data_IF_701445269023
#
_entry.id   IF_701445269023
#
_cell.length_a   1.000
_cell.length_b   1.000
_cell.length_c   1.000
_cell.angle_alpha   90.00
_cell.angle_beta   90.00
_cell.angle_gamma   90.00
#
_symmetry.space_group_name_H-M   'P 1'
#
loop_
_entity.id
_entity.type
_entity.pdbx_description
1 polymer ?
#
# COMPACT_ATOMS: atom_id res chain seq x y z
N UNK A 1 35.55 -3.99 -7.80
CA UNK A 1 34.55 -4.84 -9.07
C UNK A 1 32.76 -5.14 -8.31
N UNK A 2 32.91 -4.32 -8.53
CA UNK A 2 30.91 -4.77 -8.33
C UNK A 2 30.17 -3.85 -9.74
N UNK A 3 29.81 -4.99 -10.30
CA UNK A 3 28.38 -4.49 -11.19
C UNK A 3 27.19 -4.59 -10.68
N UNK A 4 26.79 -3.19 -10.41
CA UNK A 4 25.43 -2.84 -10.23
C UNK A 4 24.55 -3.20 -11.93
N UNK A 5 24.00 -3.96 -11.57
CA UNK A 5 22.79 -4.14 -12.93
C UNK A 5 21.31 -2.96 -12.54
N UNK A 6 21.61 -2.06 -12.92
CA UNK A 6 20.88 -1.34 -13.55
C UNK A 6 19.16 -1.89 -14.08
N UNK A 7 17.82 -2.55 -13.95
CA UNK A 7 17.04 -2.48 -14.86
C UNK A 7 16.30 -1.34 -15.24
N UNK A 8 16.37 -1.39 -16.38
CA UNK A 8 16.23 -0.05 -17.41
C UNK A 8 14.48 -0.40 -17.82
N UNK A 9 13.34 0.24 -17.03
CA UNK A 9 12.33 0.03 -17.91
C UNK A 9 12.05 0.61 -19.12
N UNK A 10 12.02 -0.62 -19.99
CA UNK A 10 11.82 0.14 -21.74
C UNK A 10 10.33 0.16 -21.72
N UNK A 11 10.17 1.33 -21.28
CA UNK A 11 8.99 1.64 -22.07
C UNK A 11 8.71 1.72 -23.92
N UNK A 12 7.47 1.03 -24.43
CA UNK A 12 7.74 0.82 -25.88
C UNK A 12 6.82 2.19 -25.83
N UNK A 13 7.45 2.98 -26.95
CA UNK A 13 7.01 3.99 -27.62
C UNK A 13 6.32 3.81 -28.82
N UNK A 14 5.54 3.79 -29.42
CA UNK A 14 4.98 3.47 -30.72
C UNK A 14 3.48 2.62 -30.46
N UNK A 15 2.59 3.42 -30.90
CA UNK A 15 1.58 3.34 -31.71
C UNK A 15 0.56 4.43 -31.38
N UNK A 16 0.88 5.40 -32.31
CA UNK A 16 0.04 6.55 -32.77
C UNK A 16 0.05 6.52 -34.38
N UNK A 17 -1.33 6.71 -35.10
CA UNK A 17 -2.04 6.95 -35.81
C UNK A 17 -2.30 5.74 -37.11
N UNK A 18 -3.41 4.97 -36.92
CA UNK A 18 -4.24 4.76 -37.88
C UNK A 18 -5.46 5.40 -37.59
N UNK A 19 -5.84 6.30 -38.63
CA UNK A 19 -6.50 7.17 -39.15
C UNK A 19 -7.96 5.97 -39.70
N UNK A 20 -8.83 5.49 -38.29
CA UNK A 20 -10.14 4.81 -38.90
C UNK A 20 -11.19 6.05 -39.10
N UNK A 21 -11.46 6.66 -40.42
CA UNK A 21 -12.51 7.17 -40.84
C UNK A 21 -13.78 6.76 -40.57
N UNK A 22 -14.22 7.19 -39.06
CA UNK A 22 -15.60 6.59 -39.07
C UNK A 22 -16.68 7.76 -39.44
N UNK A 23 -17.58 7.24 -40.62
CA UNK A 23 -18.56 7.97 -41.26
C UNK A 23 -19.52 8.75 -40.31
N UNK A 24 -19.46 9.75 -40.34
CA UNK A 24 -20.98 10.67 -39.70
C UNK A 24 -22.39 10.29 -40.20
N UNK A 25 -22.99 9.70 -39.18
CA UNK A 25 -24.33 9.56 -39.68
C UNK A 25 -25.51 9.68 -38.48
N UNK A 26 -25.93 10.81 -37.87
CA UNK A 26 -26.93 11.79 -36.69
C UNK A 26 -27.15 10.18 -35.74
N UNK A 27 -26.91 10.98 -34.42
CA UNK A 27 -28.15 11.34 -33.41
C UNK A 27 -27.84 13.07 -33.58
N UNK A 28 -29.32 13.85 -33.61
CA UNK A 28 -29.16 15.21 -33.50
C UNK A 28 -30.06 15.38 -31.71
N UNK A 29 -30.14 15.88 -30.75
CA UNK A 29 -30.40 16.08 -29.59
C UNK A 29 -29.84 15.16 -28.48
N UNK A 30 -29.27 16.14 -27.47
CA UNK A 30 -29.06 16.46 -26.48
C UNK A 30 -28.16 17.25 -26.27
N UNK A 31 -28.60 18.58 -26.26
CA UNK A 31 -27.39 19.84 -25.99
C UNK A 31 -28.05 20.52 -24.90
N UNK A 32 -27.61 20.31 -23.53
CA UNK A 32 -27.51 21.39 -22.76
C UNK A 32 -26.45 20.97 -21.40
N UNK A 33 -26.04 21.90 -21.04
CA UNK A 33 -25.42 22.01 -19.89
C UNK A 33 -23.92 21.08 -19.80
N UNK A 34 -23.25 21.93 -19.68
CA UNK A 34 -21.84 22.39 -19.29
C UNK A 34 -20.44 22.92 -19.93
N UNK A 35 -20.56 24.01 -20.68
CA UNK A 35 -19.28 24.45 -21.36
C UNK A 35 -18.45 24.46 -20.37
N UNK A 36 -17.28 24.09 -19.80
CA UNK A 36 -16.04 24.36 -19.00
C UNK A 36 -15.08 25.12 -20.25
N UNK A 37 -14.70 26.67 -20.39
CA UNK A 37 -13.72 26.85 -21.27
C UNK A 37 -12.45 26.56 -20.86
N UNK A 38 -11.76 25.82 -21.83
CA UNK A 38 -10.61 25.40 -21.53
C UNK A 38 -9.88 26.54 -21.82
N UNK A 39 -9.63 27.74 -21.37
CA UNK A 39 -8.89 28.75 -21.28
C UNK A 39 -7.39 28.35 -21.96
N UNK A 40 -7.10 28.24 -23.41
CA UNK A 40 -6.14 28.52 -24.20
C UNK A 40 -4.63 29.23 -23.38
N UNK A 41 -3.95 28.22 -23.05
CA UNK A 41 -2.61 29.11 -22.28
C UNK A 41 -1.67 29.72 -23.03
N UNK A 42 -2.05 29.47 -24.45
CA UNK A 42 -1.52 30.59 -24.90
C UNK A 42 -1.52 32.25 -25.18
N UNK A 43 -3.28 32.30 -24.85
CA UNK A 43 -3.66 33.73 -24.51
C UNK A 43 -3.53 34.46 -23.47
N UNK A 44 -2.59 34.02 -22.24
CA UNK A 44 -2.83 34.67 -21.01
C UNK A 44 -1.52 35.67 -20.81
N UNK A 45 -1.76 36.59 -20.31
CA UNK A 45 -0.96 37.50 -20.12
C UNK A 45 0.25 37.50 -19.41
N UNK A 46 1.52 37.95 -19.23
CA UNK A 46 2.80 37.46 -18.73
C UNK A 46 2.47 37.41 -17.25
N UNK A 47 1.59 38.60 -16.88
CA UNK A 47 1.42 38.97 -15.31
C UNK A 47 0.29 37.97 -14.70
N UNK A 48 -0.80 37.03 -15.47
CA UNK A 48 -1.75 36.39 -15.21
C UNK A 48 -0.78 34.73 -14.82
N UNK A 49 0.27 34.70 -15.77
CA UNK A 49 1.20 33.25 -15.99
C UNK A 49 2.01 33.63 -14.63
N UNK A 50 2.56 34.41 -14.29
CA UNK A 50 3.09 34.82 -13.03
C UNK A 50 2.42 34.64 -11.72
N UNK A 51 1.40 34.92 -11.58
CA UNK A 51 0.44 35.38 -10.72
C UNK A 51 -0.05 33.81 -10.14
N UNK A 52 -0.76 33.10 -11.37
CA UNK A 52 -0.93 31.47 -11.39
C UNK A 52 0.73 30.56 -10.95
N UNK A 53 1.91 30.96 -11.20
CA UNK A 53 3.20 30.11 -11.03
C UNK A 53 3.24 30.73 -9.33
N UNK A 54 2.81 31.88 -8.57
CA UNK A 54 3.48 31.86 -7.63
C UNK A 54 2.30 31.25 -6.62
N UNK A 55 1.01 30.67 -7.21
CA UNK A 55 0.22 29.53 -6.41
C UNK A 55 1.40 28.15 -5.16
N UNK A 56 2.55 28.07 -6.54
CA UNK A 56 3.44 26.99 -5.92
C UNK A 56 4.46 27.40 -4.82
N UNK A 57 3.99 28.58 -4.35
CA UNK A 57 5.08 29.00 -3.19
C UNK A 57 4.46 29.74 -2.47
N UNK A 58 4.42 29.82 -0.74
CA UNK A 58 3.94 30.37 -0.30
C UNK A 58 3.69 31.69 0.04
N UNK A 59 2.95 32.54 0.89
CA UNK A 59 2.99 33.84 1.29
C UNK A 59 4.17 34.53 1.22
N UNK A 60 4.52 35.30 0.59
CA UNK A 60 5.72 35.71 0.98
C UNK A 60 6.00 36.10 2.24
N UNK A 61 5.25 36.80 3.08
CA UNK A 61 5.11 37.12 4.17
C UNK A 61 5.30 36.01 5.57
N UNK A 62 5.58 34.31 5.07
CA UNK A 62 5.83 33.54 5.47
C UNK A 62 7.14 32.40 5.47
N UNK A 63 7.98 33.02 4.39
CA UNK A 63 9.51 32.97 4.10
C UNK A 63 10.62 33.02 5.33
N UNK A 64 10.18 34.67 5.86
CA UNK A 64 11.09 34.64 7.15
C UNK A 64 10.45 34.19 8.22
N UNK A 65 9.61 33.70 8.37
CA UNK A 65 8.76 32.81 9.62
C UNK A 65 9.71 31.60 10.18
N UNK A 66 10.40 31.58 11.44
CA UNK A 66 10.53 30.45 12.00
C UNK A 66 9.09 29.29 12.22
N UNK A 67 7.90 29.72 12.27
CA UNK A 67 6.83 28.92 12.25
C UNK A 67 5.68 29.24 11.65
N UNK A 68 4.89 28.44 10.99
CA UNK A 68 3.77 28.97 10.41
C UNK A 68 2.79 28.32 10.90
N UNK A 69 1.88 29.00 11.94
CA UNK A 69 0.69 28.76 12.64
C UNK A 69 -0.54 27.93 11.23
N UNK A 70 -0.72 26.81 11.94
CA UNK A 70 -1.86 25.90 10.95
C UNK A 70 -2.82 25.09 11.48
N UNK A 71 -4.00 25.02 10.63
CA UNK A 71 -5.43 24.68 11.71
C UNK A 71 -4.93 23.18 11.67
N UNK A 72 -6.11 22.78 12.76
CA UNK A 72 -6.21 21.05 12.39
C UNK A 72 -6.58 20.60 11.25
N UNK A 73 -6.24 19.05 10.75
CA UNK A 73 -6.55 18.51 9.67
C UNK A 73 -7.93 17.98 9.58
N UNK A 74 -8.49 17.68 8.67
CA UNK A 74 -10.00 17.54 8.39
C UNK A 74 -10.54 16.33 9.24
N UNK A 75 -11.62 16.11 9.73
CA UNK A 75 -12.30 14.71 10.31
C UNK A 75 -13.15 14.07 9.52
N UNK A 76 -13.19 12.38 9.24
CA UNK A 76 -14.08 12.24 8.31
C UNK A 76 -15.35 12.29 9.20
N UNK A 77 -15.44 12.59 10.21
CA UNK A 77 -17.24 12.84 10.45
C UNK A 77 -17.44 14.54 10.39
N UNK A 78 -16.65 15.20 10.20
CA UNK A 78 -17.19 16.80 9.36
C UNK A 78 -17.47 16.67 7.48
N UNK A 79 -16.02 15.79 7.04
CA UNK A 79 -16.04 15.57 5.53
C UNK A 79 -17.22 14.99 5.24
N UNK A 80 -18.39 13.65 5.66
CA UNK A 80 -19.31 12.94 5.53
C UNK A 80 -20.62 14.20 5.59
N UNK A 81 -20.52 15.74 6.43
CA UNK A 81 -21.98 15.88 6.28
C UNK A 81 -22.00 17.26 5.07
N UNK A 82 -20.85 16.91 4.25
CA UNK A 82 -20.34 18.04 2.59
C UNK A 82 -20.84 17.03 1.81
N UNK A 83 -21.25 18.05 0.84
CA UNK A 83 -22.07 17.41 -0.64
C UNK A 83 -20.29 16.84 -1.64
N UNK A 84 -20.88 16.06 -2.22
CA UNK A 84 -19.70 15.71 -3.61
C UNK A 84 -19.61 16.91 -4.26
N UNK A 85 -20.00 18.35 -4.39
CA UNK A 85 -19.43 19.14 -5.19
C UNK A 85 -18.80 19.65 -3.81
N UNK A 86 -19.01 20.02 -2.79
CA UNK A 86 -18.18 20.27 -2.02
C UNK A 86 -16.59 20.39 -2.09
N UNK A 87 -16.85 18.76 -1.39
CA UNK A 87 -15.78 17.68 -1.33
C UNK A 87 -14.49 17.57 -2.69
N UNK A 88 -15.18 17.76 -3.50
CA UNK A 88 -14.34 17.76 -5.06
C UNK A 88 -14.16 18.95 -5.08
N UNK A 89 -14.37 20.41 -4.56
CA UNK A 89 -13.51 21.70 -4.38
C UNK A 89 -12.63 21.86 -3.60
N UNK A 90 -13.16 20.82 -2.10
CA UNK A 90 -11.87 20.78 -1.10
C UNK A 90 -11.09 20.18 -1.92
N UNK A 91 -10.72 18.83 -2.29
CA UNK A 91 -9.81 18.37 -2.73
C UNK A 91 -8.93 19.53 -3.57
N UNK A 92 -9.72 19.93 -4.60
CA UNK A 92 -8.42 20.66 -5.36
C UNK A 92 -7.85 21.95 -4.51
N UNK A 93 -8.60 22.54 -3.45
CA UNK A 93 -7.82 23.10 -2.29
C UNK A 93 -6.74 22.46 -1.78
N UNK A 94 -7.06 21.49 -1.02
CA UNK A 94 -5.81 20.76 -0.55
C UNK A 94 -4.76 20.38 -1.58
N UNK A 95 -5.25 19.98 -2.30
CA UNK A 95 -4.68 19.32 -3.78
C UNK A 95 -3.31 20.61 -4.15
N UNK A 96 -3.48 21.82 -3.84
CA UNK A 96 -2.76 23.28 -4.22
C UNK A 96 -2.10 23.34 -3.18
N UNK A 97 -2.39 23.30 -2.02
CA UNK A 97 -1.27 23.42 -0.58
C UNK A 97 -0.53 22.34 -0.50
N UNK A 98 -0.80 21.27 -1.12
CA UNK A 98 0.13 19.57 -1.05
C UNK A 98 1.34 20.31 -1.89
N UNK A 99 0.47 20.52 -3.44
CA UNK A 99 2.30 20.81 -3.96
C UNK A 99 2.94 21.90 -4.16
N UNK A 100 1.84 23.14 -2.87
CA UNK A 100 2.73 24.20 -2.48
C UNK A 100 3.82 23.57 -1.81
N UNK A 101 3.35 23.18 -0.68
CA UNK A 101 4.34 22.67 0.77
C UNK A 101 5.65 21.52 0.08
N UNK A 102 5.29 20.54 -0.84
CA UNK A 102 6.43 19.73 -1.68
C UNK A 102 7.63 20.62 -2.50
N UNK A 103 6.84 21.88 -3.15
CA UNK A 103 7.76 22.59 -3.52
C UNK A 103 8.92 22.99 -1.95
N UNK A 104 8.10 23.55 -1.01
CA UNK A 104 9.00 24.29 0.07
C UNK A 104 9.70 22.97 0.16
N UNK A 105 9.57 21.80 0.40
CA UNK A 105 10.21 20.74 0.81
C UNK A 105 11.25 20.55 0.17
N UNK A 106 11.12 20.45 -1.34
CA UNK A 106 12.30 20.57 -1.75
C UNK A 106 13.51 21.43 -2.03
N UNK A 107 13.01 22.58 -1.75
CA UNK A 107 14.03 23.75 -1.82
C UNK A 107 14.43 23.99 -0.68
N UNK A 108 13.39 23.59 0.65
CA UNK A 108 14.91 23.42 1.95
C UNK A 108 15.71 22.14 2.25
N UNK A 109 15.62 21.16 0.86
CA UNK A 109 16.51 19.94 1.02
C UNK A 109 17.42 20.51 0.09
N UNK A 110 17.18 21.12 -1.09
CA UNK A 110 18.35 21.77 -1.57
C UNK A 110 19.46 22.87 -0.78
N UNK A 111 18.91 23.68 0.16
CA UNK A 111 19.21 24.62 0.89
C UNK A 111 19.86 24.04 1.81
N UNK A 112 19.97 22.72 1.77
CA UNK A 112 20.15 21.51 2.70
C UNK A 112 19.68 22.40 4.61
N UNK A 113 18.52 23.04 4.66
CA UNK A 113 17.61 23.77 5.52
C UNK A 113 16.78 22.65 5.81
N UNK A 114 15.95 22.59 7.49
CA UNK A 114 15.01 22.12 7.94
C UNK A 114 13.63 22.95 7.21
N UNK A 115 12.49 22.30 6.85
CA UNK A 115 11.04 22.52 6.19
C UNK A 115 10.56 23.02 7.23
N UNK A 116 9.91 24.33 7.12
CA UNK A 116 9.23 25.43 8.42
C UNK A 116 7.96 24.92 8.19
N UNK A 117 7.48 23.82 9.67
CA UNK A 117 6.35 23.63 9.78
C UNK A 117 5.77 22.02 8.97
N UNK A 118 6.69 21.06 9.18
CA UNK A 118 6.50 19.50 8.32
C UNK A 118 5.20 19.00 8.61
N UNK A 119 4.53 19.77 9.68
CA UNK A 119 3.04 19.24 10.34
C UNK A 119 2.35 19.71 9.55
N UNK A 120 2.00 20.48 8.74
CA UNK A 120 1.30 20.94 7.66
C UNK A 120 1.06 20.25 6.59
N UNK A 121 2.02 19.06 6.34
CA UNK A 121 1.85 18.30 4.83
C UNK A 121 1.09 17.34 5.26
N UNK A 122 1.66 16.78 6.66
CA UNK A 122 0.95 15.12 7.13
C UNK A 122 -0.73 15.61 7.84
N UNK A 123 -1.09 16.98 7.99
CA UNK A 123 -2.73 17.67 8.18
C UNK A 123 -3.43 17.57 6.73
N UNK A 124 -2.46 17.59 5.63
CA UNK A 124 -3.45 17.74 3.91
C UNK A 124 -3.23 16.39 3.99
N UNK A 125 -2.11 15.91 3.82
CA UNK A 125 -2.39 14.34 3.50
C UNK A 125 -3.56 13.32 4.59
N UNK A 126 -3.70 13.96 5.71
CA UNK A 126 -4.78 12.79 6.29
C UNK A 126 -6.04 13.67 6.05
N UNK A 127 -5.84 14.78 5.15
CA UNK A 127 -7.42 15.50 5.20
C UNK A 127 -7.54 14.63 4.23
N UNK A 128 -6.67 14.67 2.42
CA UNK A 128 -7.07 14.45 1.54
C UNK A 128 -7.03 12.79 1.50
N UNK A 129 -6.82 11.77 2.38
CA UNK A 129 -6.79 10.32 2.39
C UNK A 129 -8.53 10.33 3.38
N UNK A 130 -9.26 10.87 4.15
CA UNK A 130 -10.32 11.33 4.66
C UNK A 130 -11.48 11.60 3.76
N UNK A 131 -10.85 12.44 2.82
CA UNK A 131 -12.28 12.57 1.36
C UNK A 131 -11.91 11.75 0.84
N UNK A 132 -11.04 11.06 0.47
CA UNK A 132 -10.68 9.38 -0.38
C UNK A 132 -11.73 8.42 0.36
N UNK A 133 -11.16 8.46 1.34
CA UNK A 133 -12.30 7.20 2.34
C UNK A 133 -14.35 7.88 2.32
N UNK A 134 -13.95 9.19 2.68
CA UNK A 134 -15.57 9.51 2.46
C UNK A 134 -16.23 8.76 1.06
N UNK A 135 -15.60 9.43 -0.11
CA UNK A 135 -16.08 8.57 -1.10
C UNK A 135 -16.28 7.47 -1.44
N UNK A 136 -15.06 6.79 -0.77
CA UNK A 136 -15.03 5.41 -1.29
C UNK A 136 -16.07 4.81 -0.25
N UNK A 137 -16.59 5.07 0.86
CA UNK A 137 -17.58 4.74 1.77
C UNK A 137 -18.88 4.69 0.95
N UNK A 138 -18.98 6.27 0.46
CA UNK A 138 -20.19 6.49 -0.38
C UNK A 138 -20.66 5.79 -1.51
N UNK A 139 -19.35 5.58 -2.54
CA UNK A 139 -19.60 4.78 -3.38
C UNK A 139 -19.87 3.30 -2.86
N UNK A 140 -19.36 2.79 -1.89
CA UNK A 140 -19.60 1.09 -1.84
C UNK A 140 -21.22 1.48 -1.07
N UNK A 141 -21.37 2.08 -0.29
CA UNK A 141 -22.78 2.31 -0.21
C UNK A 141 -24.05 2.20 -1.63
N UNK A 142 -23.70 2.84 -2.09
CA UNK A 142 -24.24 3.12 -3.59
C UNK A 142 -24.09 1.21 -4.42
N UNK A 143 -23.11 0.85 -4.46
CA UNK A 143 -22.97 -0.28 -5.25
C UNK A 143 -23.72 -1.52 -4.21
N UNK A 144 -23.60 -1.32 -3.18
CA UNK A 144 -24.38 -2.56 -2.48
C UNK A 144 -25.65 -2.18 -2.54
N UNK A 145 -26.34 -1.02 -2.54
CA UNK A 145 -28.00 -1.11 -3.12
C UNK A 145 -28.44 -1.28 -4.57
N UNK A 146 -27.77 -0.86 -5.54
CA UNK A 146 -28.28 -0.59 -6.71
C UNK A 146 -27.67 -1.93 -7.12
N UNK A 147 -26.32 -2.72 -7.36
CA UNK A 147 -25.75 -3.90 -7.68
C UNK A 147 -25.68 -4.99 -6.81
N UNK A 148 -26.12 -5.06 -5.74
CA UNK A 148 -25.42 -6.43 -4.87
C UNK A 148 -24.58 -7.12 -4.77
N UNK A 149 -23.76 -6.82 -5.44
CA UNK A 149 -22.21 -7.28 -5.56
C UNK A 149 -21.78 -7.60 -4.11
N UNK A 150 -21.51 -8.06 -3.48
CA UNK A 150 -21.21 -8.02 -2.03
C UNK A 150 -19.66 -7.19 -1.51
N UNK A 151 -18.92 -7.27 -3.04
CA UNK A 151 -17.47 -6.36 -2.52
C UNK A 151 -17.36 -5.46 -3.73
N UNK A 152 -17.61 -4.33 -3.46
CA UNK A 152 -17.74 -2.89 -4.32
C UNK A 152 -15.44 -2.69 -4.00
N UNK A 153 -15.25 -3.31 -5.37
CA UNK A 153 -14.17 -3.55 -5.62
C UNK A 153 -14.00 -2.49 -6.61
N UNK A 154 -13.10 -1.13 -6.44
CA UNK A 154 -13.02 -0.69 -7.69
C UNK A 154 -12.56 -1.25 -8.90
N UNK A 155 -11.65 -2.59 -8.65
CA UNK A 155 -11.31 -2.99 -9.43
C UNK A 155 -11.71 -4.86 -9.42
N UNK A 156 -12.53 -5.39 -10.45
CA UNK A 156 -13.30 -6.88 -10.57
C UNK A 156 -12.11 -7.69 -9.98
N UNK A 157 -11.94 -8.26 -8.87
CA UNK A 157 -10.91 -9.53 -8.56
C UNK A 157 -11.37 -10.70 -8.84
N UNK A 158 -10.91 -12.00 -9.51
CA UNK A 158 -11.00 -13.14 -9.78
C UNK A 158 -9.63 -14.00 -9.07
N UNK A 159 -10.60 -15.43 -9.13
CA UNK A 159 -9.40 -16.25 -8.17
C UNK A 159 -9.22 -17.00 -9.26
N UNK A 160 -8.05 -17.15 -9.24
CA UNK A 160 -7.29 -18.25 -10.66
C UNK A 160 -5.96 -18.22 -10.14
N UNK A 161 -5.25 -19.00 -10.78
CA UNK A 161 -4.01 -19.35 -10.84
C UNK A 161 -3.08 -18.42 -11.12
N UNK A 162 -1.77 -17.94 -10.49
CA UNK A 162 -0.97 -17.03 -11.04
C UNK A 162 0.17 -17.57 -11.98
N UNK A 163 1.31 -17.01 -12.67
CA UNK A 163 2.12 -17.35 -13.03
C UNK A 163 2.83 -18.21 -12.45
N UNK A 164 2.91 -18.42 -11.25
CA UNK A 164 3.91 -20.04 -10.13
C UNK A 164 2.72 -20.66 -10.32
N UNK A 165 1.70 -20.92 -10.98
CA UNK A 165 0.65 -21.69 -10.57
C UNK A 165 -0.25 -21.99 -8.99
N UNK A 166 -0.17 -20.69 -8.64
CA UNK A 166 -0.46 -20.25 -6.85
C UNK A 166 -1.33 -19.89 -7.43
N UNK A 167 -2.75 -20.39 -6.50
CA UNK A 167 -4.09 -20.09 -6.16
C UNK A 167 -4.30 -18.62 -5.54
N UNK A 168 -4.40 -17.31 -6.46
CA UNK A 168 -5.05 -15.88 -5.66
C UNK A 168 -5.35 -15.03 -5.98
N UNK A 169 -6.31 -13.91 -5.45
CA UNK A 169 -6.81 -12.85 -6.17
C UNK A 169 -6.49 -12.28 -6.82
N UNK A 170 -6.40 -12.52 -8.24
CA UNK A 170 -5.46 -11.65 -9.13
C UNK A 170 -6.39 -10.22 -9.76
N UNK A 171 -6.19 -8.88 -9.34
CA UNK A 171 -7.00 -8.04 -10.19
C UNK A 171 -7.15 -8.56 -11.99
N UNK A 172 -8.59 -7.91 -12.25
CA UNK A 172 -9.02 -8.14 -13.51
C UNK A 172 -8.44 -6.38 -14.39
N UNK A 173 -7.92 -6.60 -15.46
CA UNK A 173 -7.66 -5.30 -16.48
C UNK A 173 -9.07 -5.77 -17.64
N UNK A 174 -9.35 -3.91 -17.58
CA UNK A 174 -9.80 -4.09 -19.12
C UNK A 174 -9.13 -4.66 -20.32
N UNK A 175 -9.83 -5.23 -21.30
CA UNK A 175 -8.92 -5.76 -22.59
C UNK A 175 -10.44 -5.64 -23.80
N UNK A 176 -9.48 -4.97 -24.71
CA UNK A 176 -10.71 -4.96 -25.55
C UNK A 176 -10.86 -6.18 -26.89
N UNK A 177 -9.89 -7.30 -26.18
CA UNK A 177 -10.31 -8.32 -26.98
C UNK A 177 -10.57 -9.55 -25.90
N UNK A 178 -10.86 -10.69 -26.42
CA UNK A 178 -11.77 -11.97 -25.24
C UNK A 178 -10.23 -12.22 -24.60
N UNK A 179 -9.98 -13.00 -23.60
CA UNK A 179 -8.97 -13.63 -22.95
C UNK A 179 -8.54 -14.49 -23.65
N UNK A 180 -9.12 -15.57 -24.27
CA UNK A 180 -8.79 -16.29 -25.40
C UNK A 180 -7.67 -16.24 -26.48
N UNK A 181 -8.35 -14.77 -27.19
CA UNK A 181 -7.58 -14.30 -28.23
C UNK A 181 -6.84 -13.64 -27.74
N UNK A 182 -6.51 -12.98 -26.45
CA UNK A 182 -5.11 -12.50 -26.19
C UNK A 182 -3.87 -13.25 -26.16
N UNK A 183 -3.38 -12.88 -27.26
CA UNK A 183 -2.24 -14.20 -26.81
C UNK A 183 -0.62 -13.68 -26.36
N UNK A 184 -0.40 -12.20 -26.37
CA UNK A 184 0.08 -11.19 -26.05
C UNK A 184 0.06 -11.13 -24.19
N UNK A 185 -0.92 -10.89 -23.87
CA UNK A 185 -1.66 -10.93 -22.31
C UNK A 185 -1.68 -12.22 -21.63
N UNK A 186 -1.79 -13.37 -22.62
CA UNK A 186 -1.40 -14.54 -21.98
C UNK A 186 -0.04 -15.55 -21.56
N UNK A 187 1.08 -14.95 -22.63
CA UNK A 187 2.54 -15.45 -22.49
C UNK A 187 2.89 -14.81 -20.99
N UNK A 188 2.14 -13.39 -20.95
CA UNK A 188 2.49 -13.36 -19.63
C UNK A 188 1.70 -13.62 -18.26
N UNK A 189 0.64 -13.69 -18.24
CA UNK A 189 -0.34 -13.81 -17.22
C UNK A 189 -0.90 -15.69 -17.23
N UNK A 190 -0.54 -16.33 -18.38
CA UNK A 190 -1.19 -17.30 -18.37
C UNK A 190 -1.00 -18.39 -16.69
N UNK A 191 -1.89 -19.26 -16.38
CA UNK A 191 -1.26 -19.83 -15.41
C UNK A 191 0.00 -20.88 -15.56
N UNK A 192 1.40 -20.84 -14.39
CA UNK A 192 1.93 -21.39 -14.23
C UNK A 192 1.40 -23.07 -14.17
N UNK A 193 2.55 -23.90 -14.94
CA UNK A 193 2.17 -25.14 -15.58
C UNK A 193 3.70 -25.80 -15.26
N UNK A 194 3.73 -27.50 -15.50
CA UNK A 194 4.96 -28.23 -15.42
C UNK A 194 5.29 -28.52 -13.74
N UNK A 195 6.46 -29.62 -14.13
CA UNK A 195 6.94 -30.20 -12.93
C UNK A 195 7.88 -28.67 -11.67
N UNK A 196 8.39 -27.99 -12.61
CA UNK A 196 9.29 -27.21 -12.05
C UNK A 196 8.36 -26.25 -10.90
N UNK A 197 7.04 -26.00 -11.07
CA UNK A 197 6.27 -25.20 -10.86
C UNK A 197 5.88 -25.66 -9.58
N UNK A 198 5.17 -26.88 -9.53
CA UNK A 198 5.12 -27.84 -8.43
C UNK A 198 6.01 -28.24 -7.44
N UNK A 199 7.25 -28.40 -8.45
CA UNK A 199 8.64 -28.46 -7.09
C UNK A 199 8.59 -27.11 -6.55
N UNK A 200 9.03 -26.19 -6.98
CA UNK A 200 9.01 -24.92 -6.25
C UNK A 200 7.64 -24.57 -5.48
N UNK A 201 6.17 -24.80 -5.73
CA UNK A 201 5.13 -24.53 -4.63
C UNK A 201 5.73 -25.88 -3.75
N UNK A 202 5.99 -26.92 -3.63
CA UNK A 202 6.72 -27.54 -2.67
C UNK A 202 7.68 -27.14 -1.50
N UNK A 203 8.93 -26.47 -2.72
CA UNK A 203 10.07 -25.90 -1.46
C UNK A 203 9.06 -24.67 -0.54
N UNK A 204 8.60 -24.07 -1.38
CA UNK A 204 7.53 -22.71 -0.92
C UNK A 204 6.64 -22.88 0.31
N UNK A 205 6.12 -24.31 0.14
CA UNK A 205 5.70 -24.38 1.38
C UNK A 205 6.20 -25.43 2.80
N UNK A 206 7.65 -26.06 1.97
CA UNK A 206 8.28 -26.37 3.16
C UNK A 206 8.98 -24.95 3.92
N UNK A 207 9.27 -24.32 3.14
CA UNK A 207 9.72 -23.07 3.90
C UNK A 207 8.67 -22.12 4.56
N UNK A 208 7.83 -22.48 4.65
CA UNK A 208 6.28 -21.53 4.92
C UNK A 208 6.25 -22.14 6.26
N UNK A 209 6.08 -23.61 6.33
CA UNK A 209 6.07 -24.23 7.17
C UNK A 209 7.36 -24.08 8.11
N UNK A 210 8.45 -24.54 7.84
CA UNK A 210 9.77 -24.31 8.37
C UNK A 210 9.78 -22.61 9.24
N UNK A 211 9.48 -21.76 8.49
CA UNK A 211 9.04 -20.00 9.31
C UNK A 211 7.80 -20.39 10.67
N UNK A 212 7.04 -20.99 9.90
CA UNK A 212 5.87 -21.35 10.98
C UNK A 212 6.49 -21.91 12.53
N UNK A 213 7.16 -23.17 12.28
CA UNK A 213 7.61 -23.52 13.38
C UNK A 213 8.56 -22.70 14.16
N UNK A 214 9.34 -22.19 13.39
CA UNK A 214 10.61 -21.58 14.09
C UNK A 214 10.15 -20.32 14.98
N UNK A 215 9.15 -19.39 14.19
CA UNK A 215 8.09 -18.55 15.02
C UNK A 215 7.68 -19.36 16.16
N UNK A 216 7.16 -20.18 16.01
CA UNK A 216 6.09 -21.10 17.68
C UNK A 216 7.27 -21.74 18.75
N UNK A 217 8.12 -22.12 17.96
CA UNK A 217 9.48 -22.09 18.86
C UNK A 217 9.99 -21.07 19.69
N UNK A 218 9.91 -20.16 19.10
CA UNK A 218 10.22 -18.33 19.55
C UNK A 218 9.56 -17.83 20.63
N UNK A 219 8.17 -18.14 20.26
CA UNK A 219 7.32 -17.53 21.25
C UNK A 219 6.89 -18.67 22.24
N UNK A 220 7.47 -19.81 22.03
CA UNK A 220 7.31 -21.21 22.99
C UNK A 220 8.36 -20.69 24.40
N UNK A 221 9.64 -20.51 23.67
CA UNK A 221 11.14 -19.93 24.40
C UNK A 221 10.23 -18.36 25.04
N UNK A 222 9.73 -17.82 24.44
CA UNK A 222 9.38 -16.66 25.37
C UNK A 222 8.90 -16.24 26.29
N UNK A 223 7.58 -17.52 25.89
CA UNK A 223 6.65 -17.63 27.38
C UNK A 223 7.20 -18.42 28.52
N UNK A 224 8.25 -19.27 27.81
CA UNK A 224 8.92 -20.08 29.07
C UNK A 224 9.79 -18.95 29.96
N UNK A 225 10.45 -17.94 29.21
CA UNK A 225 11.39 -16.90 29.70
C UNK A 225 10.55 -16.48 30.72
N UNK A 226 9.57 -16.15 30.05
CA UNK A 226 8.25 -15.64 31.10
C UNK A 226 7.68 -15.85 31.99
N UNK A 227 7.58 -17.02 32.19
CA UNK A 227 7.08 -17.79 33.39
C UNK A 227 7.98 -17.99 34.36
N UNK A 228 9.26 -18.39 34.15
CA UNK A 228 10.43 -18.01 34.67
C UNK A 228 10.83 -16.77 35.54
N UNK A 229 10.76 -15.45 34.89
CA UNK A 229 10.86 -14.34 35.27
C UNK A 229 9.79 -13.70 36.47
N UNK A 230 8.42 -14.28 36.07
CA UNK A 230 7.36 -13.85 36.98
C UNK A 230 6.34 -15.02 36.94
N UNK A 231 6.83 -15.98 37.94
CA UNK A 231 6.15 -17.22 38.64
C UNK A 231 4.92 -16.84 38.80
N UNK A 232 3.99 -15.71 38.85
CA UNK A 232 2.27 -15.34 39.52
C UNK A 232 2.24 -14.95 38.26
N UNK A 233 2.43 -15.05 36.81
CA UNK A 233 2.11 -14.31 35.93
C UNK A 233 0.68 -15.05 35.44
N UNK A 234 -0.33 -14.27 35.15
CA UNK A 234 -1.14 -14.70 34.61
C UNK A 234 -1.35 -15.61 33.38
N UNK A 235 -1.79 -17.11 33.84
CA UNK A 235 -1.74 -18.11 32.72
C UNK A 235 -2.82 -17.73 31.57
N UNK A 236 -4.21 -17.87 31.53
CA UNK A 236 -4.94 -17.75 31.26
C UNK A 236 -5.29 -16.02 30.13
N UNK A 237 -4.63 -14.87 30.57
CA UNK A 237 -4.15 -13.98 30.26
C UNK A 237 -2.91 -14.48 28.60
N UNK A 238 -1.57 -14.97 29.32
CA UNK A 238 -1.20 -15.14 28.68
C UNK A 238 -1.15 -16.78 27.30
N UNK A 239 -2.21 -17.30 27.40
CA UNK A 239 -3.09 -18.19 26.48
C UNK A 239 -3.62 -17.65 25.31
N UNK A 240 -4.42 -17.26 26.09
CA UNK A 240 -5.24 -15.61 25.07
C UNK A 240 -4.23 -14.89 24.19
N UNK A 241 -3.07 -14.41 24.49
CA UNK A 241 -2.12 -13.97 23.73
C UNK A 241 -1.28 -14.84 23.18
N UNK A 242 -1.34 -15.98 22.94
CA UNK A 242 -0.54 -17.27 22.74
C UNK A 242 -1.06 -18.24 22.58
N UNK A 243 -2.24 -18.42 21.60
CA UNK A 243 -3.45 -19.48 21.14
C UNK A 243 -2.87 -21.12 20.95
N UNK A 244 -1.53 -20.97 19.74
CA UNK A 244 -0.99 -22.35 19.21
C UNK A 244 0.11 -22.71 20.50
N UNK A 245 0.62 -22.20 21.29
CA UNK A 245 1.13 -22.87 22.63
C UNK A 245 0.19 -23.51 23.75
N UNK A 246 0.52 -24.29 24.05
CA UNK A 246 0.18 -25.26 25.26
C UNK A 246 1.06 -24.34 26.66
N UNK A 247 0.13 -23.75 27.07
CA UNK A 247 1.44 -23.19 28.18
C UNK A 247 1.21 -23.64 29.31
N UNK A 248 0.04 -24.06 29.42
CA UNK A 248 0.01 -25.11 31.07
C UNK A 248 0.76 -26.04 31.05
N UNK A 249 0.95 -26.77 29.51
CA UNK A 249 2.14 -28.17 29.88
C UNK A 249 3.34 -27.32 29.57
N UNK A 250 3.66 -25.93 29.37
CA UNK A 250 5.03 -24.99 29.60
C UNK A 250 5.50 -25.15 31.45
N UNK A 251 4.46 -24.25 31.72
CA UNK A 251 4.61 -24.29 33.61
C UNK A 251 4.91 -25.49 33.92
N UNK A 252 4.16 -27.24 33.67
CA UNK A 252 4.48 -28.04 34.54
C UNK A 252 5.65 -28.85 34.40
N UNK A 253 6.31 -28.05 33.24
CA UNK A 253 7.38 -29.23 32.96
C UNK A 253 8.69 -27.66 32.64
N UNK A 254 8.76 -26.61 33.26
CA UNK A 254 9.33 -24.97 33.39
C UNK A 254 10.80 -25.92 33.73
N UNK A 255 11.04 -26.68 34.28
CA UNK A 255 12.01 -27.18 35.25
C UNK A 255 12.49 -28.10 34.65
N UNK A 256 12.46 -29.20 34.02
CA UNK A 256 12.56 -30.18 33.01
C UNK A 256 13.48 -29.81 31.55
N UNK A 257 12.48 -29.01 31.09
CA UNK A 257 13.17 -28.21 29.46
C UNK A 257 14.59 -27.38 30.34
N UNK A 258 14.88 -26.85 31.47
CA UNK A 258 15.77 -26.30 31.65
C UNK A 258 17.10 -27.21 31.82
N UNK A 259 16.58 -28.59 32.38
CA UNK A 259 18.16 -29.68 32.88
C UNK A 259 18.01 -30.40 31.83
N UNK A 260 17.24 -30.38 30.32
CA UNK A 260 17.30 -30.94 29.44
C UNK A 260 18.16 -29.70 28.27
N UNK A 261 17.84 -28.65 28.38
CA UNK A 261 18.63 -27.55 27.44
C UNK A 261 19.63 -27.54 28.15
N UNK A 262 19.86 -27.81 29.08
CA UNK A 262 21.71 -27.13 29.89
C UNK A 262 22.58 -29.01 29.50
N UNK A 263 21.94 -29.55 29.93
CA UNK A 263 22.71 -30.59 29.26
C UNK A 263 22.81 -31.23 28.07
N UNK A 264 22.07 -30.38 26.79
CA UNK A 264 22.25 -30.66 25.06
C UNK A 264 23.20 -29.68 25.61
N UNK A 265 23.11 -28.25 25.87
CA UNK A 265 24.28 -27.34 25.74
C UNK A 265 25.42 -27.64 25.94
N UNK A 266 25.73 -27.91 27.58
CA UNK A 266 27.18 -29.01 28.53
C UNK A 266 27.27 -29.85 27.16
N UNK A 267 26.21 -30.82 26.34
CA UNK A 267 26.95 -31.29 25.62
C UNK A 267 27.31 -31.29 24.49
N UNK A 268 26.55 -30.25 23.85
CA UNK A 268 27.11 -29.21 22.17
C UNK A 268 28.65 -28.93 23.08
N UNK A 269 28.74 -28.31 23.68
CA UNK A 269 30.27 -27.64 24.47
C UNK A 269 31.01 -28.74 24.15
N UNK A 270 31.12 -29.97 25.05
CA UNK A 270 32.05 -30.55 25.41
C UNK A 270 32.72 -31.71 24.48
N UNK A 271 31.27 -32.05 24.06
CA UNK A 271 31.24 -33.28 23.13
C UNK A 271 31.56 -32.92 21.78
N UNK A 272 31.32 -31.65 21.20
CA UNK A 272 32.51 -31.09 19.56
C UNK A 272 33.99 -31.38 20.13
N UNK A 273 34.85 -31.11 21.04
CA UNK A 273 36.31 -31.42 21.72
C UNK A 273 36.87 -32.49 21.89
N UNK A 274 36.19 -33.95 21.85
CA UNK A 274 35.90 -35.28 21.36
C UNK A 274 36.00 -35.86 19.87
N UNK A 275 35.89 -35.18 19.19
CA UNK A 275 36.24 -35.86 17.38
C UNK A 275 37.52 -35.74 16.80
N UNK A 276 38.35 -34.45 17.74
CA UNK A 276 39.29 -34.27 17.07
C UNK A 276 40.59 -34.36 17.40
N UNK A 277 40.68 -35.86 18.14
CA UNK A 277 41.80 -36.62 18.38
C UNK A 277 41.83 -38.03 17.73
#
# INVERSE_FOLDING_TARGET
MASLLKMRFLIPKGFLNSTVKFLSSNSSAVASTSEQESTDLTKLSSEEINKRLMTFFDVPENWTKGEVKSGRGWRIEELRIKSNSDLHKLWYILYKERNMLMTMEQAAKDEVENMISPERLFKVEDGMKNIEEVVKERNRAYWQLEVGDSNPVERRRVFRRDLFGRWRMIASSEHLIPYWMNNEWRKFNAPGFGADVINFNRRLNENRLKRRISQLSKQQFYCQQLLKRFPNIDIDYLQERFPEINIKHLMDNNNEYTIQTRTARFNQIFYHKKKDL
#
